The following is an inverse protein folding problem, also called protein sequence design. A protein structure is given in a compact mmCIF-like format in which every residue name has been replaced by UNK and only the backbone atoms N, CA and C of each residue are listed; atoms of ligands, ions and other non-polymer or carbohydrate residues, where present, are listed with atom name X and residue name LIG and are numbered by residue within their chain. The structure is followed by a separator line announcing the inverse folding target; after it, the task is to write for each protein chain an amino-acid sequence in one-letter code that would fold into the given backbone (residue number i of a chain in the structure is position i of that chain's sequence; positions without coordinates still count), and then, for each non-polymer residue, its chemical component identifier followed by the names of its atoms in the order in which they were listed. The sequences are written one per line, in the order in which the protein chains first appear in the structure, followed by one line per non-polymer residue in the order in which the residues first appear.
data_IF_713470103004
#
_entry.id   IF_713470103004
#
_cell.length_a   1.000
_cell.length_b   1.000
_cell.length_c   1.000
_cell.angle_alpha   90.00
_cell.angle_beta   90.00
_cell.angle_gamma   90.00
#
_symmetry.space_group_name_H-M   'P 1'
#
loop_
_entity.id
_entity.type
_entity.pdbx_description
1 polymer ?
#
# COMPACT_ATOMS: atom_id res chain seq x y z
N UNK A 1 1.73 9.17 -14.45
CA UNK A 1 0.52 9.44 -15.43
C UNK A 1 0.35 10.53 -15.38
N UNK A 2 -0.80 10.35 -16.69
CA UNK A 2 -1.41 12.06 -16.99
C UNK A 2 -2.65 12.36 -16.27
N UNK A 3 -2.68 13.24 -16.03
CA UNK A 3 -4.55 13.60 -15.69
C UNK A 3 -5.72 13.12 -15.98
N UNK A 4 -5.59 12.70 -17.37
CA UNK A 4 -6.86 11.92 -18.30
C UNK A 4 -6.43 10.87 -18.26
N UNK A 5 -5.67 9.84 -18.00
CA UNK A 5 -5.34 8.43 -17.94
C UNK A 5 -5.74 8.26 -16.26
N UNK A 6 -5.55 8.90 -15.20
CA UNK A 6 -6.37 8.56 -13.93
C UNK A 6 -8.10 9.10 -14.11
N UNK A 7 -7.90 10.04 -14.67
CA UNK A 7 -9.23 10.54 -14.65
C UNK A 7 -10.62 9.33 -15.55
N UNK A 8 -9.86 8.84 -16.44
CA UNK A 8 -10.37 7.81 -17.32
C UNK A 8 -10.20 6.66 -16.63
N UNK A 9 -9.61 6.24 -15.74
CA UNK A 9 -9.47 5.04 -15.14
C UNK A 9 -8.11 3.78 -16.12
N UNK A 10 -7.83 4.37 -16.39
CA UNK A 10 -7.25 3.67 -18.25
C UNK A 10 -5.84 4.13 -18.64
N UNK A 11 -5.00 3.72 -18.73
CA UNK A 11 -3.50 3.71 -19.31
C UNK A 11 -3.45 3.87 -21.24
N UNK A 12 -2.81 4.40 -21.21
CA UNK A 12 -2.74 4.15 -23.22
C UNK A 12 -2.00 2.89 -23.08
N UNK A 13 -1.98 2.08 -24.53
CA UNK A 13 -1.42 0.91 -24.56
C UNK A 13 0.18 1.37 -24.35
N UNK A 14 0.83 2.55 -25.05
CA UNK A 14 2.34 2.32 -24.70
C UNK A 14 2.42 2.66 -23.24
N UNK A 15 1.57 3.45 -22.15
CA UNK A 15 2.22 3.50 -20.65
C UNK A 15 1.74 2.44 -20.02
N UNK A 16 1.26 1.10 -20.83
CA UNK A 16 0.76 -0.01 -20.23
C UNK A 16 1.71 -1.03 -20.49
N UNK A 17 2.51 -1.41 -21.83
CA UNK A 17 3.51 -1.70 -21.91
C UNK A 17 4.90 -1.02 -20.87
N UNK A 18 5.40 0.25 -21.09
CA UNK A 18 6.38 1.08 -20.47
C UNK A 18 6.52 0.14 -19.13
N UNK A 19 5.34 -0.07 -18.61
CA UNK A 19 4.69 -0.39 -16.86
C UNK A 19 5.03 -1.80 -17.03
N UNK A 20 4.78 -2.68 -17.70
CA UNK A 20 4.86 -4.10 -17.80
C UNK A 20 5.94 -4.37 -17.50
N UNK A 21 6.80 -3.89 -18.60
CA UNK A 21 8.42 -4.31 -19.53
C UNK A 21 9.26 -3.59 -17.53
N UNK A 22 9.03 -2.65 -17.10
CA UNK A 22 9.78 -1.88 -15.92
C UNK A 22 9.68 -2.54 -14.96
N UNK A 23 8.56 -3.48 -14.72
CA UNK A 23 8.31 -4.53 -13.53
C UNK A 23 8.95 -5.70 -13.71
N UNK A 24 9.22 -6.17 -14.88
CA UNK A 24 9.77 -7.42 -15.31
C UNK A 24 11.60 -7.19 -15.08
N UNK A 25 11.49 -5.93 -15.42
CA UNK A 25 13.07 -5.46 -14.79
C UNK A 25 13.52 -5.20 -13.82
N UNK A 26 13.22 -4.27 -13.05
CA UNK A 26 13.28 -3.90 -11.78
C UNK A 26 12.45 -4.29 -10.81
N UNK A 27 11.21 -5.14 -10.64
CA UNK A 27 10.37 -5.76 -9.76
C UNK A 27 9.64 -4.97 -8.69
N UNK A 28 9.74 -3.51 -8.99
CA UNK A 28 8.95 -2.66 -9.08
C UNK A 28 8.14 -1.67 -9.79
N UNK A 29 7.35 -0.94 -9.77
CA UNK A 29 6.92 0.17 -10.27
C UNK A 29 6.01 1.11 -9.62
N UNK A 30 6.21 2.98 -9.61
CA UNK A 30 5.74 4.13 -9.41
C UNK A 30 4.57 4.34 -10.38
N UNK A 31 3.99 4.86 -10.15
CA UNK A 31 2.52 5.64 -10.72
C UNK A 31 2.33 6.64 -10.23
N UNK A 32 2.95 8.03 -10.68
CA UNK A 32 3.30 8.86 -10.15
C UNK A 32 1.87 9.64 -10.73
N UNK A 33 0.75 9.99 -9.51
CA UNK A 33 0.18 11.52 -9.69
C UNK A 33 -1.65 10.05 -10.07
N UNK A 34 -1.28 9.04 -9.44
CA UNK A 34 -2.50 7.97 -10.15
C UNK A 34 -3.66 8.04 -8.97
N UNK A 35 -3.46 8.85 -7.61
CA UNK A 35 -4.68 9.03 -7.29
C UNK A 35 -4.98 10.51 -6.79
N UNK A 36 -6.09 10.88 -7.17
CA UNK A 36 -6.40 12.44 -6.56
C UNK A 36 -5.82 13.17 -5.31
N UNK A 37 -5.26 13.73 -4.87
CA UNK A 37 -4.38 14.45 -3.52
C UNK A 37 -6.08 14.75 -2.92
N UNK A 38 -7.04 15.25 -2.90
CA UNK A 38 -7.92 15.43 -2.33
C UNK A 38 -8.57 13.94 -1.43
N UNK A 39 -8.67 12.88 -2.40
CA UNK A 39 -8.53 11.51 -1.81
C UNK A 39 -8.10 10.97 -0.43
N UNK A 40 -6.58 11.37 -0.69
CA UNK A 40 -5.47 11.22 -0.28
C UNK A 40 -5.34 11.82 1.61
N UNK A 41 -5.50 13.26 1.18
CA UNK A 41 -6.11 13.93 2.29
C UNK A 41 -7.12 13.74 3.26
N UNK A 42 -7.90 13.10 2.49
CA UNK A 42 -9.55 13.35 3.07
C UNK A 42 -9.54 11.77 3.85
N UNK A 43 -8.58 10.04 3.42
CA UNK A 43 -8.25 9.04 3.95
C UNK A 43 -7.32 9.29 5.04
N UNK A 44 -6.26 9.69 4.68
CA UNK A 44 -4.89 10.76 5.63
C UNK A 44 -6.01 10.47 7.06
N UNK A 45 -6.42 12.08 7.08
CA UNK A 45 -7.29 12.66 8.13
C UNK A 45 -7.86 11.17 8.75
N UNK A 46 -8.37 10.73 8.37
CA UNK A 46 -9.83 9.54 8.56
C UNK A 46 -8.90 8.97 9.87
N UNK A 47 -7.37 7.91 9.07
CA UNK A 47 -6.77 7.58 9.25
C UNK A 47 -5.67 7.68 10.75
N UNK A 48 -4.89 9.24 10.88
CA UNK A 48 -4.56 9.56 12.19
C UNK A 48 -5.55 9.67 13.05
N UNK A 49 -6.96 9.75 13.21
CA UNK A 49 -7.87 9.57 14.15
C UNK A 49 -8.00 8.16 14.88
N UNK A 50 -8.20 7.04 13.69
CA UNK A 50 -7.59 5.72 13.89
C UNK A 50 -6.55 5.49 14.81
N UNK A 51 -5.62 5.86 14.24
CA UNK A 51 -4.10 5.86 15.20
C UNK A 51 -4.09 5.95 16.22
N UNK A 52 -4.09 7.46 16.35
CA UNK A 52 -4.76 8.13 17.90
C UNK A 52 -5.58 7.23 18.70
N UNK A 53 -6.67 6.64 18.28
CA UNK A 53 -7.30 5.75 19.39
C UNK A 53 -6.98 4.14 19.64
N UNK A 54 -5.57 3.71 18.68
CA UNK A 54 -5.30 2.49 18.66
C UNK A 54 -3.84 2.68 19.74
N UNK A 55 -3.33 3.55 19.66
CA UNK A 55 -2.17 4.14 20.45
C UNK A 55 -2.95 4.67 21.84
N UNK A 56 -4.33 4.79 22.33
CA UNK A 56 -5.10 5.28 23.24
C UNK A 56 -5.48 3.57 23.91
N UNK A 57 -5.02 2.45 22.70
CA UNK A 57 -5.47 1.31 23.35
C UNK A 57 -6.88 0.85 23.23
N UNK A 58 -7.33 1.72 22.11
CA UNK A 58 -8.72 1.56 22.04
C UNK A 58 -8.90 0.45 20.52
N UNK A 59 -8.27 -0.61 20.94
CA UNK A 59 -8.17 -1.86 19.66
C UNK A 59 -6.59 -2.68 19.51
N UNK A 60 -6.65 -3.85 18.76
CA UNK A 60 -6.09 -4.23 18.57
C UNK A 60 -4.68 -3.78 17.60
N UNK A 61 -3.77 -3.91 17.98
CA UNK A 61 -2.37 -3.08 17.36
C UNK A 61 -1.35 -3.81 16.93
N UNK A 62 -0.52 -3.69 15.90
CA UNK A 62 0.77 -5.20 15.36
C UNK A 62 1.70 -4.05 14.91
N UNK A 63 2.85 -4.23 15.58
CA UNK A 63 3.52 -3.11 14.91
C UNK A 63 4.69 -4.27 14.53
N UNK A 64 5.45 -3.26 13.26
CA UNK A 64 6.71 -3.91 12.48
C UNK A 64 7.95 -3.96 13.25
N UNK A 65 8.79 -5.12 13.21
CA UNK A 65 10.02 -5.15 14.23
C UNK A 65 11.29 -3.87 13.34
N UNK A 66 11.57 -2.81 14.13
CA UNK A 66 12.42 -1.86 13.50
C UNK A 66 13.70 -2.65 13.99
N UNK A 67 15.01 -1.82 13.60
CA UNK A 67 16.74 -2.40 13.33
C UNK A 67 17.03 -2.37 15.14
N UNK A 68 16.58 -1.62 15.77
CA UNK A 68 17.07 -1.57 17.12
C UNK A 68 15.53 -1.88 17.46
N UNK A 69 16.02 -2.05 19.05
CA UNK A 69 15.09 -2.80 20.17
C UNK A 69 14.15 -1.85 20.54
N UNK A 70 13.05 -1.77 19.64
CA UNK A 70 11.78 -0.85 19.97
C UNK A 70 10.94 -2.54 20.48
N UNK A 71 11.53 -3.70 20.74
CA UNK A 71 11.00 -4.55 21.44
C UNK A 71 10.97 -4.14 23.12
N UNK A 72 11.78 -3.30 23.68
CA UNK A 72 12.16 -2.68 24.73
C UNK A 72 11.30 -1.62 25.47
N UNK A 73 10.55 -0.94 24.53
CA UNK A 73 9.94 0.37 24.66
C UNK A 73 8.19 0.52 24.93
N UNK A 74 8.27 -1.10 24.00
CA UNK A 74 6.62 -0.60 23.35
C UNK A 74 6.58 0.07 21.98
N UNK A 75 5.25 -0.78 21.66
CA UNK A 75 4.65 0.18 21.01
C UNK A 75 4.60 1.56 20.80
N UNK A 76 4.66 2.46 21.89
CA UNK A 76 4.33 3.78 21.71
C UNK A 76 5.75 4.44 21.78
N UNK A 77 6.92 3.47 21.64
CA UNK A 77 7.89 4.36 21.58
C UNK A 77 8.48 4.97 20.21
N UNK A 78 7.51 4.60 19.24
CA UNK A 78 7.98 4.56 17.91
C UNK A 78 8.33 3.98 17.08
N UNK A 79 7.78 3.69 15.37
CA UNK A 79 8.12 2.65 14.57
C UNK A 79 6.93 2.65 13.85
N UNK A 80 6.64 1.47 13.15
CA UNK A 80 5.99 1.33 11.64
C UNK A 80 4.22 0.18 12.30
N UNK A 81 3.53 1.30 12.23
CA UNK A 81 2.00 0.54 13.28
C UNK A 81 1.62 -0.12 11.95
N UNK A 82 1.11 -1.45 11.81
CA UNK A 82 0.27 -1.88 10.88
C UNK A 82 -1.89 -1.94 11.71
N UNK A 83 -1.89 -1.31 11.01
CA UNK A 83 -3.82 -0.80 11.03
C UNK A 83 -4.93 -1.17 9.78
N UNK A 84 -5.92 -1.72 10.64
CA UNK A 84 -6.70 -1.78 9.12
C UNK A 84 -7.52 -0.84 8.64
N UNK A 85 -6.64 -0.25 7.34
CA UNK A 85 -7.75 0.79 6.85
C UNK A 85 -9.38 0.77 7.08
N UNK A 86 -10.24 1.65 7.21
CA UNK A 86 -11.42 2.16 7.27
C UNK A 86 -11.89 1.12 6.06
N UNK A 87 -12.95 0.43 6.80
CA UNK A 87 -13.90 -0.32 5.61
C UNK A 87 -14.73 0.06 5.50
N UNK A 88 -15.69 1.23 6.22
CA UNK A 88 -17.32 1.66 6.23
C UNK A 88 -17.08 2.22 5.05
N UNK A 89 -18.42 2.23 3.67
CA UNK A 89 -18.96 2.58 2.50
C UNK A 89 -18.55 3.64 2.44
N UNK A 90 -18.20 4.69 3.01
CA UNK A 90 -17.97 5.80 3.08
C UNK A 90 -16.22 6.49 2.20
N UNK A 91 -15.82 5.81 3.08
CA UNK A 91 -14.08 6.21 3.22
C UNK A 91 -13.48 4.93 2.15
N UNK A 92 -14.31 3.86 1.67
CA UNK A 92 -14.02 2.81 0.56
C UNK A 92 -13.48 3.75 -0.83
N UNK A 93 -12.41 4.51 -1.08
CA UNK A 93 -12.39 5.46 -2.21
C UNK A 93 -11.57 4.32 -3.15
N UNK A 94 -12.30 4.74 -4.40
CA UNK A 94 -12.61 3.63 -5.41
C UNK A 94 -10.64 3.91 -6.03
N UNK A 95 -10.84 4.86 -6.09
CA UNK A 95 -8.88 5.07 -6.65
C UNK A 95 -7.85 4.55 -5.59
N UNK A 96 -7.96 4.66 -4.38
CA UNK A 96 -7.07 4.15 -3.31
C UNK A 96 -7.58 2.15 -3.43
N UNK A 97 -9.15 2.20 -2.96
CA UNK A 97 -8.98 0.83 -2.79
C UNK A 97 -9.14 -0.55 -4.04
N UNK A 98 -9.68 0.45 -5.10
CA UNK A 98 -10.19 -0.47 -6.15
C UNK A 98 -9.29 0.07 -7.87
N UNK A 99 -8.31 0.77 -7.12
CA UNK A 99 -7.51 1.68 -8.34
C UNK A 99 -7.38 1.00 -9.70
N UNK A 100 -8.08 1.23 -10.88
CA UNK A 100 -8.64 0.62 -12.19
C UNK A 100 -7.29 0.40 -12.97
N UNK A 101 -6.28 1.56 -12.66
CA UNK A 101 -5.00 1.51 -13.67
C UNK A 101 -4.23 0.18 -12.85
N UNK A 102 -4.00 0.13 -11.67
CA UNK A 102 -3.02 -0.37 -11.23
C UNK A 102 -3.52 -2.26 -11.38
N UNK A 103 -4.96 -2.41 -11.05
CA UNK A 103 -5.56 -3.22 -11.15
C UNK A 103 -5.57 -3.99 -12.66
N UNK A 104 -5.50 -3.20 -13.69
CA UNK A 104 -4.96 -3.41 -15.45
C UNK A 104 -3.37 -3.90 -15.54
N UNK A 105 -2.55 -3.01 -15.03
CA UNK A 105 -1.18 -3.52 -14.74
C UNK A 105 -1.39 -4.80 -14.40
N UNK A 106 -1.48 -5.15 -12.63
CA UNK A 106 -1.67 -5.83 -11.87
C UNK A 106 -2.38 -7.60 -13.14
N UNK A 107 -3.14 -7.77 -13.65
CA UNK A 107 -4.03 -8.43 -14.47
C UNK A 107 -3.08 -8.77 -15.87
N UNK A 108 -2.02 -7.85 -16.35
CA UNK A 108 -1.25 -8.32 -17.30
C UNK A 108 0.09 -8.74 -16.70
N UNK A 109 0.30 -9.25 -15.36
CA UNK A 109 1.52 -9.38 -14.78
C UNK A 109 1.11 -10.83 -14.07
N UNK A 110 0.01 -10.84 -13.52
CA UNK A 110 -0.64 -11.88 -12.52
C UNK A 110 -1.44 -12.61 -13.49
N UNK A 111 -1.97 -12.17 -14.49
CA UNK A 111 -3.12 -12.80 -15.58
C UNK A 111 -4.43 -12.37 -14.72
N UNK A 112 -5.69 -12.72 -15.84
CA UNK A 112 -6.75 -11.77 -16.59
C UNK A 112 -7.73 -11.41 -14.89
N UNK A 113 -7.53 -12.13 -13.78
CA UNK A 113 -8.41 -12.47 -12.76
C UNK A 113 -7.77 -12.44 -11.85
N UNK A 114 -7.11 -10.95 -11.17
CA UNK A 114 -6.27 -11.01 -9.94
C UNK A 114 -6.95 -10.84 -8.82
N UNK A 115 -7.13 -11.57 -7.33
CA UNK A 115 -7.75 -11.39 -5.95
C UNK A 115 -6.96 -10.41 -5.19
N UNK A 116 -7.77 -9.58 -4.35
CA UNK A 116 -7.01 -9.03 -3.53
C UNK A 116 -7.42 -9.73 -1.95
N UNK A 117 -6.24 -10.60 -1.42
CA UNK A 117 -6.26 -11.54 -0.32
C UNK A 117 -6.00 -11.05 0.77
N UNK A 118 -4.96 -9.70 0.77
CA UNK A 118 -4.74 -9.20 2.02
C UNK A 118 -4.71 -7.47 1.64
N UNK A 119 -5.60 -7.07 3.12
CA UNK A 119 -5.77 -5.48 2.51
C UNK A 119 -5.27 -4.74 4.29
N UNK A 120 -3.83 -3.90 4.69
CA UNK A 120 -3.75 -3.09 5.53
C UNK A 120 -3.16 -2.11 5.38
N UNK A 121 -2.74 -1.54 6.48
CA UNK A 121 -2.01 -0.39 6.06
C UNK A 121 -0.66 0.12 7.20
N UNK A 122 0.09 0.84 7.39
CA UNK A 122 1.62 0.84 7.82
C UNK A 122 1.72 2.66 7.63
N UNK A 123 1.40 2.87 9.41
CA UNK A 123 1.58 4.19 9.52
C UNK A 123 2.72 4.28 10.31
N UNK A 124 3.43 5.11 10.16
CA UNK A 124 4.87 5.32 10.37
C UNK A 124 4.63 6.60 11.61
N UNK A 125 5.47 6.10 13.26
CA UNK A 125 4.92 6.82 14.08
C UNK A 125 6.29 7.71 14.52
N UNK A 126 6.43 8.54 14.44
CA UNK A 126 8.09 9.77 14.71
C UNK A 126 9.09 8.94 15.35
N UNK A 127 9.61 8.33 14.44
CA UNK A 127 10.93 7.18 15.15
C UNK A 127 12.07 8.08 14.20
N UNK A 128 13.16 8.05 14.42
CA UNK A 128 14.51 7.84 13.57
C UNK A 128 15.27 6.67 13.10
N UNK A 129 14.43 5.32 13.43
CA UNK A 129 15.16 4.35 13.11
C UNK A 129 14.37 3.69 12.10
N UNK A 130 14.91 2.49 11.33
CA UNK A 130 14.49 2.07 10.14
C UNK A 130 13.77 0.74 10.07
N UNK A 131 13.29 0.16 9.61
CA UNK A 131 13.21 -1.16 9.45
C UNK A 131 14.03 -1.85 9.11
N UNK A 132 14.18 -3.14 9.17
CA UNK A 132 14.62 -4.10 8.84
C UNK A 132 14.76 -4.43 7.40
N UNK A 133 15.63 -4.75 6.06
CA UNK A 133 15.68 -5.42 5.03
C UNK A 133 14.64 -6.45 4.69
N UNK A 134 14.04 -6.65 4.26
CA UNK A 134 13.02 -7.65 4.17
C UNK A 134 12.04 -7.98 3.19
N UNK A 135 11.30 -9.79 2.59
CA UNK A 135 10.72 -9.40 1.53
C UNK A 135 9.52 -9.32 2.99
N UNK A 136 8.63 -9.33 2.03
CA UNK A 136 6.54 -9.61 2.84
C UNK A 136 6.39 -10.67 2.69
N UNK A 137 6.78 -11.99 1.95
CA UNK A 137 6.82 -13.29 1.93
C UNK A 137 8.24 -14.11 2.18
N UNK A 138 8.18 -15.25 3.13
CA UNK A 138 8.75 -15.78 3.58
C UNK A 138 9.24 -17.48 3.22
N UNK A 139 8.39 -17.46 2.43
CA UNK A 139 8.55 -19.22 2.03
C UNK A 139 8.67 -19.72 0.37
N UNK A 140 8.68 -21.16 0.52
CA UNK A 140 9.36 -21.28 -1.18
C UNK A 140 7.97 -21.20 -2.25
N UNK A 141 8.24 -20.19 -2.90
CA UNK A 141 7.38 -19.74 -4.16
C UNK A 141 7.69 -20.07 -5.65
N UNK A 142 6.55 -19.43 -6.61
CA UNK A 142 7.16 -19.83 -8.54
C UNK A 142 8.10 -18.38 -8.20
N UNK A 143 9.12 -18.58 -8.84
CA UNK A 143 10.45 -17.85 -9.47
C UNK A 143 9.59 -16.36 -10.18
N UNK A 144 8.84 -16.75 -10.81
CA UNK A 144 7.59 -16.12 -11.52
C UNK A 144 6.87 -15.23 -10.37
N UNK A 145 6.35 -13.91 -11.01
CA UNK A 145 5.22 -13.24 -9.77
C UNK A 145 4.35 -13.59 -9.89
N UNK A 146 3.72 -14.24 -8.61
CA UNK A 146 2.39 -14.78 -7.90
C UNK A 146 1.71 -14.16 -7.15
N UNK A 147 2.22 -13.03 -6.59
CA UNK A 147 1.93 -11.87 -5.59
C UNK A 147 2.05 -10.60 -6.20
N UNK A 148 1.55 -9.30 -5.87
CA UNK A 148 1.99 -8.03 -6.10
C UNK A 148 1.13 -7.26 -4.90
N UNK A 149 2.15 -6.72 -3.94
CA UNK A 149 2.05 -5.17 -3.10
C UNK A 149 1.89 -4.40 -3.89
N UNK A 150 0.33 -3.74 -3.72
CA UNK A 150 -0.19 -2.40 -4.43
C UNK A 150 0.18 -1.42 -2.99
N UNK A 151 1.43 -0.49 -3.27
CA UNK A 151 1.16 0.28 -1.98
C UNK A 151 0.37 1.83 -2.80
N UNK A 152 -0.74 2.35 -1.78
CA UNK A 152 -0.93 3.87 -1.73
C UNK A 152 -0.56 4.81 -1.02
N UNK A 153 0.19 5.45 -1.26
CA UNK A 153 0.66 6.74 -0.15
C UNK A 153 -0.40 7.50 0.07
N UNK A 154 -0.52 7.28 1.71
CA UNK A 154 -1.36 8.03 2.06
C UNK A 154 -0.78 9.24 3.27
#
# INVERSE_FOLDING_TARGET
MERLERNAGSLSDHHLYDVVEAFFSDGFVVLENAVGLDNIDRLDKRMLKDTQKLLAGEGLSHYAPLNSKIAENGAKAGGNLSQVPPLEKEWLEPQIFANKQAAKIISYILGPQPEVHFLRSNTLLNTNDRQRVHSDMRFEHPTHPFAITQNVCV
#
